data_IF_609846815998
#
_entry.id   IF_609846815998
#
_cell.length_a   1.000
_cell.length_b   1.000
_cell.length_c   1.000
_cell.angle_alpha   90.00
_cell.angle_beta   90.00
_cell.angle_gamma   90.00
#
_symmetry.space_group_name_H-M   'P 1'
#
loop_
_entity.id
_entity.type
_entity.pdbx_description
1 polymer ?
#
# COMPACT_ATOMS: atom_id res chain seq x y z
N UNK A 1 -23.96 24.45 -51.55
CA UNK A 1 -23.79 22.69 -50.79
C UNK A 1 -22.57 22.15 -51.26
N UNK A 2 -21.42 22.38 -50.19
CA UNK A 2 -20.76 21.68 -49.90
C UNK A 2 -19.95 21.59 -48.82
N UNK A 3 -20.75 20.53 -48.02
CA UNK A 3 -20.75 20.51 -46.14
C UNK A 3 -18.69 20.65 -46.32
N UNK A 4 -17.81 21.41 -45.75
CA UNK A 4 -16.57 21.31 -45.28
C UNK A 4 -16.71 21.58 -44.19
N UNK A 5 -16.06 20.60 -43.17
CA UNK A 5 -15.25 20.93 -42.02
C UNK A 5 -15.93 21.09 -40.52
N UNK A 6 -17.11 20.00 -40.21
CA UNK A 6 -17.55 19.90 -39.04
C UNK A 6 -17.18 18.74 -38.48
N UNK A 7 -16.14 17.42 -38.99
CA UNK A 7 -15.85 16.07 -38.80
C UNK A 7 -13.97 16.89 -38.25
N UNK A 8 -13.52 17.65 -37.88
CA UNK A 8 -11.82 17.95 -37.66
C UNK A 8 -11.83 18.81 -36.55
N UNK A 9 -12.99 18.42 -35.56
CA UNK A 9 -12.86 18.82 -34.01
C UNK A 9 -11.70 17.84 -33.17
N UNK A 10 -10.36 18.45 -33.58
CA UNK A 10 -9.06 18.11 -33.04
C UNK A 10 -9.97 17.71 -31.50
N UNK A 11 -9.60 16.27 -30.53
CA UNK A 11 -9.76 16.48 -29.12
C UNK A 11 -8.49 16.95 -28.51
N UNK A 12 -8.64 18.34 -28.75
CA UNK A 12 -7.42 18.81 -27.87
C UNK A 12 -7.45 18.34 -26.64
N UNK A 13 -6.92 17.21 -25.70
CA UNK A 13 -6.93 16.66 -24.97
C UNK A 13 -6.58 18.06 -23.75
N UNK A 14 -7.67 18.35 -22.69
CA UNK A 14 -6.87 19.59 -22.07
C UNK A 14 -6.19 19.40 -21.46
N UNK A 15 -4.73 20.45 -21.73
CA UNK A 15 -3.55 20.27 -20.63
C UNK A 15 -3.58 19.84 -19.18
N UNK A 16 -3.01 18.96 -19.24
CA UNK A 16 -3.05 18.57 -17.39
C UNK A 16 -2.42 19.78 -16.84
N UNK A 17 -3.74 20.39 -15.80
CA UNK A 17 -3.40 21.71 -14.83
C UNK A 17 -2.83 20.90 -13.56
N UNK A 18 -2.52 21.47 -13.35
CA UNK A 18 -1.67 21.42 -11.67
C UNK A 18 -2.95 20.64 -10.76
N UNK A 19 -3.90 20.75 -10.48
CA UNK A 19 -5.19 20.72 -9.91
C UNK A 19 -5.45 18.83 -10.29
N UNK A 20 -5.34 18.61 -11.21
CA UNK A 20 -5.23 17.33 -12.17
C UNK A 20 -4.16 16.15 -12.01
N UNK A 21 -2.77 16.37 -11.90
CA UNK A 21 -2.09 16.04 -11.89
C UNK A 21 -2.20 15.85 -9.75
N UNK A 22 -2.23 16.87 -9.21
CA UNK A 22 -2.50 16.73 -7.62
C UNK A 22 -3.45 15.88 -7.01
N UNK A 23 -4.63 16.16 -7.91
CA UNK A 23 -5.89 14.81 -7.59
C UNK A 23 -5.25 13.10 -8.00
N UNK A 24 -4.48 13.05 -8.94
CA UNK A 24 -3.94 11.33 -9.08
C UNK A 24 -3.08 10.73 -8.30
N UNK A 25 -2.11 12.28 -8.10
CA UNK A 25 -0.97 12.06 -7.01
C UNK A 25 -1.67 11.21 -5.45
N UNK A 26 -2.59 11.68 -5.00
CA UNK A 26 -3.33 11.61 -3.40
C UNK A 26 -3.82 10.30 -4.33
N UNK A 27 -4.84 10.00 -4.69
CA UNK A 27 -5.15 8.82 -5.02
C UNK A 27 -4.36 7.62 -5.45
N UNK A 28 -3.65 7.76 -5.99
CA UNK A 28 -2.54 6.91 -6.02
C UNK A 28 -1.15 6.58 -4.80
N UNK A 29 -1.20 7.42 -4.31
CA UNK A 29 -0.66 7.43 -2.98
C UNK A 29 -1.49 6.49 -1.75
N UNK A 30 -2.69 6.76 -1.88
CA UNK A 30 -3.64 6.44 -0.88
C UNK A 30 -3.44 4.40 -1.60
N UNK A 31 -3.80 4.43 -2.61
CA UNK A 31 -4.20 3.34 -3.33
C UNK A 31 -2.93 2.26 -3.40
N UNK A 32 -1.53 3.05 -3.51
CA UNK A 32 -0.27 2.12 -2.96
C UNK A 32 -0.54 1.97 -1.59
N UNK A 33 -0.47 2.81 -0.90
CA UNK A 33 -0.79 2.40 0.89
C UNK A 33 -1.79 1.37 1.44
N UNK A 34 -2.51 1.34 0.76
CA UNK A 34 -3.46 0.30 0.78
C UNK A 34 -3.30 -0.89 0.70
N UNK A 35 -2.80 -1.38 -0.69
CA UNK A 35 -1.81 -2.43 -1.11
C UNK A 35 -1.11 -3.13 0.07
N UNK A 36 0.13 -1.99 0.15
CA UNK A 36 1.37 -2.15 1.38
C UNK A 36 0.75 -2.98 2.68
N UNK A 37 -0.49 -2.00 2.79
CA UNK A 37 -1.54 -2.40 4.08
C UNK A 37 -1.63 -4.09 4.01
N UNK A 38 -2.43 -4.40 3.11
CA UNK A 38 -3.01 -5.06 2.90
C UNK A 38 -2.18 -5.98 3.04
N UNK A 39 -0.75 -6.10 2.28
CA UNK A 39 -0.18 -6.99 2.19
C UNK A 39 0.65 -7.19 3.58
N UNK A 40 1.22 -6.44 4.18
CA UNK A 40 1.18 -6.59 5.74
C UNK A 40 0.67 -7.53 6.55
N UNK A 41 -1.03 -6.97 6.80
CA UNK A 41 -1.95 -7.82 7.42
C UNK A 41 -1.70 -8.96 7.39
N UNK A 42 -1.95 -9.35 6.00
CA UNK A 42 -1.72 -11.12 5.54
C UNK A 42 -0.33 -11.64 5.80
N UNK A 43 0.51 -11.11 6.08
CA UNK A 43 1.82 -11.66 6.57
C UNK A 43 1.52 -11.44 8.06
N UNK A 44 0.89 -10.63 8.79
CA UNK A 44 1.17 -10.42 10.22
C UNK A 44 0.46 -11.16 10.73
N UNK A 45 -0.49 -11.63 10.17
CA UNK A 45 -1.38 -12.38 10.43
C UNK A 45 -1.53 -14.24 10.47
N UNK A 46 -0.44 -14.58 9.91
CA UNK A 46 -0.13 -15.70 9.68
C UNK A 46 0.83 -15.97 10.79
N UNK A 47 1.89 -14.83 10.66
CA UNK A 47 3.05 -15.07 11.86
C UNK A 47 2.10 -14.89 13.12
N UNK A 48 1.19 -13.74 13.72
CA UNK A 48 0.53 -14.83 15.08
C UNK A 48 -0.22 -15.32 15.11
N UNK A 49 -0.89 -16.09 14.29
CA UNK A 49 -1.26 -17.56 14.11
C UNK A 49 -0.29 -18.39 14.70
N UNK A 50 0.42 -18.88 14.10
CA UNK A 50 1.68 -19.46 14.74
C UNK A 50 2.40 -19.60 15.35
N UNK A 51 2.82 -18.20 16.31
CA UNK A 51 3.00 -17.70 17.02
C UNK A 51 1.96 -18.77 18.47
N UNK A 52 1.17 -18.13 18.46
CA UNK A 52 -0.26 -18.37 19.14
C UNK A 52 0.32 -19.97 19.36
N UNK A 53 -0.14 -20.60 18.43
CA UNK A 53 -0.14 -22.31 18.36
C UNK A 53 0.85 -22.59 19.05
N UNK A 54 1.99 -22.56 18.48
CA UNK A 54 3.48 -22.65 19.49
C UNK A 54 3.15 -22.64 20.80
N UNK A 55 2.95 -21.50 20.64
CA UNK A 55 3.22 -21.09 22.81
C UNK A 55 2.08 -21.83 23.22
N UNK A 56 0.98 -22.36 22.60
CA UNK A 56 -0.48 -23.23 23.38
C UNK A 56 0.89 -24.83 23.46
N UNK A 57 1.60 -25.19 22.08
CA UNK A 57 1.91 -26.19 22.32
C UNK A 57 2.80 -26.39 23.10
N UNK A 58 4.03 -25.77 23.21
CA UNK A 58 5.43 -25.37 24.28
C UNK A 58 5.24 -23.99 24.80
N UNK A 59 4.20 -24.53 26.08
CA UNK A 59 4.15 -23.19 27.18
C UNK A 59 5.98 -22.64 27.99
N UNK A 60 6.96 -23.82 28.07
CA UNK A 60 8.03 -23.62 28.45
C UNK A 60 9.10 -22.37 27.38
N UNK A 61 8.52 -22.64 26.08
CA UNK A 61 9.24 -21.71 24.99
C UNK A 61 8.44 -20.28 24.97
N UNK A 62 7.67 -19.59 25.28
CA UNK A 62 6.37 -19.17 24.90
C UNK A 62 7.16 -17.82 24.85
N UNK A 63 8.17 -17.22 26.17
CA UNK A 63 8.90 -16.24 25.38
C UNK A 63 9.83 -16.19 24.73
N UNK A 64 10.51 -16.82 24.14
CA UNK A 64 10.97 -17.03 22.74
C UNK A 64 10.46 -16.76 21.44
N UNK A 65 9.30 -17.60 21.69
CA UNK A 65 8.30 -17.45 20.55
C UNK A 65 8.00 -16.03 20.43
N UNK A 66 7.73 -15.38 21.22
CA UNK A 66 7.51 -13.93 21.48
C UNK A 66 8.03 -13.15 20.96
N UNK A 67 9.73 -13.30 21.21
CA UNK A 67 10.90 -12.50 20.33
C UNK A 67 10.67 -12.80 18.90
N UNK A 68 10.78 -13.88 18.52
CA UNK A 68 11.26 -14.16 16.99
C UNK A 68 9.68 -13.35 16.55
N UNK A 69 8.21 -13.94 17.13
CA UNK A 69 7.31 -13.03 16.20
C UNK A 69 7.50 -11.90 16.11
N UNK A 70 8.10 -10.78 17.44
CA UNK A 70 8.10 -9.32 17.21
C UNK A 70 9.19 -9.11 16.41
N UNK A 71 10.48 -9.69 15.92
CA UNK A 71 11.26 -9.39 14.78
C UNK A 71 10.72 -9.98 13.50
N UNK A 72 9.66 -10.83 13.45
CA UNK A 72 9.04 -11.66 12.41
C UNK A 72 8.01 -9.95 12.19
N UNK A 73 6.92 -9.41 12.90
CA UNK A 73 6.61 -8.69 12.45
C UNK A 73 7.12 -7.08 12.19
N UNK A 74 8.37 -6.81 13.32
CA UNK A 74 9.22 -5.57 12.71
C UNK A 74 9.44 -5.16 10.94
N UNK A 75 9.91 -6.95 10.99
CA UNK A 75 10.54 -6.42 9.03
C UNK A 75 9.43 -6.05 8.91
N UNK A 76 8.26 -6.73 8.16
CA UNK A 76 7.03 -6.36 7.65
C UNK A 76 6.64 -5.27 7.99
N UNK A 77 7.00 -4.60 9.30
CA UNK A 77 6.24 -3.38 9.69
C UNK A 77 7.75 -2.28 8.97
N UNK A 78 8.14 -2.77 8.81
CA UNK A 78 9.45 -1.72 8.02
C UNK A 78 8.65 -1.50 6.60
N UNK A 79 8.37 -2.53 5.85
CA UNK A 79 7.62 -2.36 4.59
C UNK A 79 6.57 -1.13 4.34
N UNK A 80 5.74 -1.76 5.25
CA UNK A 80 4.43 -0.81 5.53
C UNK A 80 4.71 0.62 5.80
N UNK A 81 5.68 0.91 6.78
CA UNK A 81 6.63 2.04 7.22
C UNK A 81 6.99 2.95 6.36
N UNK A 82 7.67 2.30 5.63
CA UNK A 82 8.47 2.45 4.15
C UNK A 82 7.28 2.87 3.23
N UNK A 83 6.48 2.61 3.01
CA UNK A 83 5.60 3.10 1.82
C UNK A 83 4.58 4.41 2.55
N UNK A 84 4.20 4.28 3.43
CA UNK A 84 3.87 4.79 4.35
C UNK A 84 4.48 6.86 4.98
N UNK A 85 6.29 6.46 4.77
CA UNK A 85 6.86 7.32 4.12
C UNK A 85 6.76 8.24 2.82
N UNK A 86 6.79 7.27 2.05
CA UNK A 86 6.91 8.07 0.63
C UNK A 86 5.83 8.33 0.35
N UNK A 87 4.31 8.16 0.95
CA UNK A 87 3.07 9.11 1.01
C UNK A 87 3.04 10.21 1.67
N UNK A 88 3.80 10.10 2.38
CA UNK A 88 3.32 11.15 3.19
C UNK A 88 4.77 12.58 2.52
N UNK A 89 6.18 11.63 2.19
CA UNK A 89 6.81 12.73 1.89
C UNK A 89 6.66 13.10 0.77
N UNK A 90 5.74 12.35 -0.32
CA UNK A 90 5.53 12.42 -2.03
C UNK A 90 4.31 12.77 -2.60
N UNK A 91 3.33 12.35 -1.50
CA UNK A 91 1.96 12.90 -1.90
C UNK A 91 1.31 14.29 -1.90
#
# INVERSE_FOLDING_TARGET
>A
MTCATTFAQTVTAAADNESTVSKYRVIAAVFGFAIAAAAGAIGQSRIAASAVEGAARNPGAAGRIQIMMIIGLALIESLVLFTLVIVFARA
#
